data_IF_609558686454
#
_entry.id   IF_609558686454
#
_cell.length_a   1.000
_cell.length_b   1.000
_cell.length_c   1.000
_cell.angle_alpha   90.00
_cell.angle_beta   90.00
_cell.angle_gamma   90.00
#
_symmetry.space_group_name_H-M   'P 1'
#
loop_
_entity.id
_entity.type
_entity.pdbx_description
1 polymer ?
#
# COMPACT_ATOMS: atom_id res chain seq x y z
N UNK A 1 15.15 -1.14 -13.21
CA UNK A 1 14.16 -2.16 -12.81
C UNK A 1 15.16 -3.29 -13.87
N UNK A 2 15.93 -4.28 -13.89
CA UNK A 2 16.17 -5.08 -14.46
C UNK A 2 16.28 -6.20 -13.12
N UNK A 3 15.60 -7.70 -13.86
CA UNK A 3 15.04 -8.86 -13.38
C UNK A 3 16.15 -9.55 -12.30
N UNK A 4 16.46 -9.48 -11.57
CA UNK A 4 17.39 -10.60 -10.52
C UNK A 4 18.50 -9.46 -9.72
N UNK A 5 17.91 -8.04 -10.02
CA UNK A 5 19.10 -6.96 -9.71
C UNK A 5 18.50 -6.27 -8.70
N UNK A 6 19.30 -7.21 -7.32
CA UNK A 6 18.90 -5.76 -6.15
C UNK A 6 18.92 -4.32 -6.38
N UNK A 7 18.28 -3.44 -6.74
CA UNK A 7 17.73 -2.31 -6.91
C UNK A 7 17.16 -1.72 -5.52
N UNK A 8 18.13 -1.07 -4.72
CA UNK A 8 17.30 -0.39 -3.52
C UNK A 8 16.51 0.81 -3.45
N UNK A 9 16.22 1.56 -5.15
CA UNK A 9 15.63 2.68 -5.53
C UNK A 9 16.13 2.80 -7.02
N UNK A 10 14.68 2.79 -7.33
CA UNK A 10 14.64 3.73 -8.75
C UNK A 10 13.65 4.22 -9.47
N UNK A 11 13.49 5.87 -9.69
CA UNK A 11 12.32 6.43 -9.74
C UNK A 11 12.12 5.99 -11.37
N UNK A 12 11.00 5.99 -11.17
CA UNK A 12 10.26 4.76 -12.84
C UNK A 12 9.64 6.55 -13.40
N UNK A 13 8.51 7.39 -12.55
CA UNK A 13 8.22 7.84 -13.51
C UNK A 13 7.89 9.28 -12.39
N UNK A 14 7.43 10.61 -13.07
CA UNK A 14 7.24 11.64 -12.05
C UNK A 14 5.34 11.74 -12.65
N UNK A 15 4.38 12.46 -11.95
CA UNK A 15 3.27 12.28 -11.88
C UNK A 15 3.22 13.78 -11.02
N UNK A 16 2.60 15.11 -11.41
CA UNK A 16 2.01 16.01 -10.98
C UNK A 16 0.76 16.15 -10.83
N UNK A 17 0.19 16.64 -9.85
CA UNK A 17 -1.53 16.76 -10.12
C UNK A 17 -1.37 17.85 -8.89
N UNK A 18 -2.10 19.13 -9.72
CA UNK A 18 -2.73 20.66 -9.15
C UNK A 18 -4.36 20.94 -9.12
N UNK A 19 -4.36 20.44 -8.07
CA UNK A 19 -6.38 20.83 -7.72
C UNK A 19 -6.87 21.87 -8.30
N UNK A 20 -5.65 22.94 -7.84
CA UNK A 20 -5.95 24.68 -7.69
C UNK A 20 -5.77 25.02 -9.38
N UNK A 21 -5.81 24.56 -9.97
CA UNK A 21 -4.79 24.78 -11.85
C UNK A 21 -5.78 23.63 -12.36
N UNK A 22 -5.90 22.54 -12.17
CA UNK A 22 -6.73 21.68 -13.13
C UNK A 22 -8.08 21.01 -12.46
N UNK A 23 -8.93 21.07 -13.29
CA UNK A 23 -10.34 20.58 -13.18
C UNK A 23 -10.38 19.25 -12.43
N UNK A 24 -9.85 18.77 -13.53
CA UNK A 24 -9.46 16.99 -13.78
C UNK A 24 -9.17 16.42 -12.46
N UNK A 25 -7.44 16.82 -12.03
CA UNK A 25 -7.12 16.59 -10.81
C UNK A 25 -7.60 16.93 -9.80
N UNK A 26 -8.58 18.01 -9.92
CA UNK A 26 -9.38 18.15 -8.75
C UNK A 26 -10.56 17.22 -8.16
N UNK A 27 -10.56 16.66 -9.40
CA UNK A 27 -11.59 15.79 -9.57
C UNK A 27 -11.35 14.20 -9.07
N UNK A 28 -10.29 14.16 -9.46
CA UNK A 28 -9.50 13.13 -8.92
C UNK A 28 -9.34 12.84 -7.11
N UNK A 29 -8.57 14.29 -7.29
CA UNK A 29 -9.26 14.32 -5.78
C UNK A 29 -10.15 13.59 -5.16
N UNK A 30 -11.16 14.79 -4.92
CA UNK A 30 -12.48 14.10 -4.79
C UNK A 30 -13.18 12.67 -4.77
N UNK A 31 -12.52 12.23 -5.96
CA UNK A 31 -13.14 10.73 -6.62
C UNK A 31 -12.30 10.17 -5.33
N UNK A 32 -11.24 10.59 -4.36
CA UNK A 32 -9.85 9.67 -3.92
C UNK A 32 -10.78 9.88 -2.80
N UNK A 33 -11.32 11.10 -2.18
CA UNK A 33 -12.16 11.27 -0.49
C UNK A 33 -13.07 10.51 -0.27
N UNK A 34 -13.52 10.56 -1.85
CA UNK A 34 -15.29 9.71 -1.47
C UNK A 34 -15.05 8.51 -1.08
N UNK A 35 -13.67 7.64 -1.83
CA UNK A 35 -13.48 6.23 -1.93
C UNK A 35 -13.37 5.76 -0.20
N UNK A 36 -12.33 6.93 0.36
CA UNK A 36 -11.61 6.90 2.11
C UNK A 36 -13.34 6.83 2.52
N UNK A 37 -13.61 8.12 2.54
CA UNK A 37 -15.36 7.96 2.80
C UNK A 37 -16.11 7.18 2.92
N UNK A 38 -15.94 6.42 1.95
CA UNK A 38 -16.99 5.10 1.36
C UNK A 38 -16.16 3.26 1.70
N UNK A 39 -15.03 3.90 2.85
CA UNK A 39 -13.95 2.61 3.40
C UNK A 39 -13.99 1.41 2.10
N UNK A 40 -13.03 2.14 0.88
CA UNK A 40 -12.89 1.22 -0.32
C UNK A 40 -11.60 1.06 -0.26
N UNK A 41 -11.65 -0.76 -1.07
CA UNK A 41 -10.03 -1.31 -0.87
C UNK A 41 -9.91 -1.70 -2.11
N UNK A 42 -8.51 -1.10 -2.31
CA UNK A 42 -7.72 -1.99 -3.41
C UNK A 42 -7.27 -3.41 -3.40
N UNK A 43 -7.45 -3.86 -4.29
CA UNK A 43 -7.67 -5.61 -4.52
C UNK A 43 -6.82 -5.92 -5.44
N UNK A 44 -5.24 -6.41 -5.51
CA UNK A 44 -4.15 -6.58 -6.02
C UNK A 44 -4.00 -7.78 -6.36
N UNK A 45 -3.56 -8.54 -7.35
CA UNK A 45 -3.04 -9.86 -7.81
C UNK A 45 -1.79 -9.74 -7.93
N UNK A 46 -0.79 -10.37 -7.22
CA UNK A 46 0.70 -10.63 -7.58
C UNK A 46 0.75 -12.55 -8.44
N UNK A 47 0.67 -12.63 -9.91
CA UNK A 47 1.17 -14.01 -10.49
C UNK A 47 -0.60 -14.30 -10.07
N UNK A 48 -0.97 -15.38 -9.48
CA UNK A 48 -2.37 -15.86 -8.87
C UNK A 48 -2.20 -15.78 -7.21
N UNK A 49 -1.59 -15.07 -6.67
CA UNK A 49 -1.92 -14.72 -5.27
C UNK A 49 -2.42 -13.10 -5.13
N UNK A 50 -3.77 -13.42 -4.38
CA UNK A 50 -4.10 -12.34 -3.68
C UNK A 50 -3.11 -11.63 -2.57
N UNK A 51 -3.12 -10.00 -3.02
CA UNK A 51 -2.45 -9.23 -1.92
C UNK A 51 -3.47 -9.29 -0.67
N UNK A 52 -2.97 -9.91 0.37
CA UNK A 52 -3.05 -8.99 1.72
C UNK A 52 -2.62 -8.19 2.44
N UNK A 53 -3.51 -7.81 3.66
CA UNK A 53 -3.42 -6.77 4.53
C UNK A 53 -3.80 -7.76 5.52
N UNK A 54 -2.44 -7.03 6.51
CA UNK A 54 -2.40 -7.64 7.65
C UNK A 54 -2.47 -6.66 9.02
N UNK A 55 -3.48 -6.91 10.08
CA UNK A 55 -2.71 -5.30 11.12
C UNK A 55 -3.64 -6.00 12.25
N UNK A 56 -2.92 -5.68 13.61
CA UNK A 56 -3.03 -5.85 14.75
C UNK A 56 -4.31 -5.04 15.34
N UNK A 57 -5.32 -5.91 15.95
CA UNK A 57 -6.94 -5.28 16.35
C UNK A 57 -6.30 -4.92 17.58
N UNK A 58 -7.56 -4.29 18.44
CA UNK A 58 -7.68 -3.93 19.59
C UNK A 58 -7.72 -5.57 20.21
N UNK A 59 -6.57 -5.80 20.95
CA UNK A 59 -6.71 -6.73 22.07
C UNK A 59 -5.53 -7.43 21.62
N UNK A 60 -4.81 -7.34 20.52
CA UNK A 60 -3.45 -7.95 20.30
C UNK A 60 -3.54 -8.64 19.37
N UNK A 61 -4.23 -9.49 18.46
CA UNK A 61 -4.99 -10.15 17.73
C UNK A 61 -4.59 -9.71 16.39
N UNK A 62 -3.64 -10.76 15.43
CA UNK A 62 -3.53 -10.03 14.39
C UNK A 62 -4.94 -10.61 13.08
N UNK A 63 -4.90 -9.74 12.37
CA UNK A 63 -6.39 -9.84 10.93
C UNK A 63 -5.62 -9.84 9.80
N UNK A 64 -5.97 -10.66 8.77
CA UNK A 64 -5.07 -10.54 8.05
C UNK A 64 -7.07 -10.16 6.87
N UNK A 65 -6.88 -9.19 6.11
CA UNK A 65 -7.80 -9.17 5.10
C UNK A 65 -7.23 -9.58 3.50
N UNK A 66 -7.84 -9.71 2.64
CA UNK A 66 -7.63 -9.35 0.98
C UNK A 66 -7.57 -7.73 0.72
N UNK A 67 -6.88 -7.30 -0.28
CA UNK A 67 -6.72 -6.16 0.08
C UNK A 67 -6.25 -4.90 0.81
N UNK A 68 -6.48 -3.95 0.58
CA UNK A 68 -6.22 -2.91 1.45
C UNK A 68 -6.89 -1.19 1.48
N UNK A 69 -7.16 -0.86 2.45
CA UNK A 69 -7.66 0.23 2.21
C UNK A 69 -7.20 1.33 1.20
N UNK A 70 -7.81 2.25 0.26
CA UNK A 70 -7.24 3.62 -0.53
C UNK A 70 -6.74 4.52 0.59
N UNK A 71 -7.02 4.57 1.45
CA UNK A 71 -6.75 5.74 3.03
C UNK A 71 -7.96 5.44 4.16
N UNK A 72 -7.40 6.79 4.70
CA UNK A 72 -8.88 6.84 5.88
C UNK A 72 -8.91 8.59 6.42
N UNK A 73 -10.25 8.83 6.97
CA UNK A 73 -10.11 10.38 7.14
C UNK A 73 -10.70 10.09 8.62
N UNK A 74 -9.96 10.92 9.07
CA UNK A 74 -10.19 11.68 10.90
C UNK A 74 -11.07 12.94 10.62
N UNK A 75 -12.36 12.49 11.24
CA UNK A 75 -12.78 14.01 10.93
C UNK A 75 -12.82 15.03 11.65
N UNK A 76 -13.77 16.17 11.77
CA UNK A 76 -13.18 17.73 12.43
C UNK A 76 -13.13 17.18 14.17
N UNK A 77 -13.93 15.99 14.56
CA UNK A 77 -13.76 16.22 16.13
C UNK A 77 -12.26 15.17 16.73
N UNK A 78 -11.49 15.05 15.89
CA UNK A 78 -10.23 14.26 15.69
C UNK A 78 -10.89 12.71 15.87
N UNK A 79 -11.83 12.00 15.71
CA UNK A 79 -12.14 10.50 16.01
C UNK A 79 -11.58 9.68 14.46
N UNK A 80 -10.64 9.36 14.75
CA UNK A 80 -10.13 8.21 13.81
C UNK A 80 -11.36 6.91 13.66
N UNK A 81 -11.51 6.73 12.68
CA UNK A 81 -12.09 5.64 12.25
C UNK A 81 -11.51 4.46 11.16
N UNK A 82 -12.08 3.84 10.60
CA UNK A 82 -12.01 2.37 9.75
C UNK A 82 -10.00 2.09 10.22
N UNK A 83 -9.36 2.31 8.88
CA UNK A 83 -7.97 1.98 8.88
C UNK A 83 -7.15 3.20 9.84
N UNK A 84 -7.99 4.12 10.56
CA UNK A 84 -7.29 5.19 11.50
C UNK A 84 -6.75 4.91 12.58
N UNK A 85 -7.77 4.13 12.79
CA UNK A 85 -7.80 3.60 14.10
C UNK A 85 -6.08 2.37 14.14
N UNK A 86 -5.33 2.21 13.46
CA UNK A 86 -4.74 1.20 13.36
C UNK A 86 -3.19 2.02 13.62
N UNK A 87 -3.04 2.95 13.29
CA UNK A 87 -2.04 3.89 13.55
C UNK A 87 -1.99 4.98 14.23
N UNK A 88 -1.53 5.19 15.26
CA UNK A 88 -2.01 6.62 16.25
C UNK A 88 -1.45 7.75 15.65
N UNK A 89 -0.39 7.78 14.80
CA UNK A 89 0.09 8.89 13.40
C UNK A 89 -1.30 9.33 13.14
N UNK A 90 -2.50 8.65 12.48
CA UNK A 90 -3.32 9.15 11.79
C UNK A 90 -4.86 9.92 13.34
N UNK A 91 -3.95 11.16 13.64
CA UNK A 91 -4.75 11.98 14.91
C UNK A 91 -5.10 13.06 14.12
N UNK A 92 -4.40 13.66 13.12
CA UNK A 92 -4.86 15.14 12.98
C UNK A 92 -6.65 15.73 12.23
N UNK A 93 -7.10 15.93 13.36
CA UNK A 93 -8.74 16.49 13.18
C UNK A 93 -9.09 16.81 11.27
N UNK A 94 -9.68 16.99 11.26
CA UNK A 94 -10.46 16.90 9.57
C UNK A 94 -9.05 16.55 8.74
N UNK A 95 -8.65 15.32 8.67
CA UNK A 95 -7.54 14.63 7.64
C UNK A 95 -7.60 13.82 7.20
N UNK A 96 -7.36 13.93 5.55
CA UNK A 96 -7.13 12.72 5.00
C UNK A 96 -6.21 11.99 4.48
N UNK A 97 -5.83 10.58 4.91
CA UNK A 97 -4.84 10.13 4.96
C UNK A 97 -4.72 9.13 3.97
N UNK A 98 -4.31 9.77 2.59
CA UNK A 98 -3.96 8.39 1.38
C UNK A 98 -3.10 7.58 1.50
N UNK A 99 -2.94 6.35 1.46
CA UNK A 99 -2.07 5.11 2.11
C UNK A 99 -1.57 4.81 0.41
N UNK A 100 -0.81 6.17 0.04
CA UNK A 100 0.34 6.36 -1.13
C UNK A 100 1.51 5.89 -1.22
N UNK A 101 1.93 5.21 -0.32
CA UNK A 101 3.16 4.36 -0.45
C UNK A 101 2.71 2.50 -0.03
N UNK A 102 3.16 1.79 -0.86
CA UNK A 102 2.63 0.24 -0.37
C UNK A 102 4.26 -0.48 -0.13
N UNK A 103 4.31 -1.40 0.84
CA UNK A 103 5.53 -1.81 0.98
C UNK A 103 4.59 -3.41 0.99
N UNK A 104 5.67 -4.36 -0.02
CA UNK A 104 5.53 -5.63 -0.40
C UNK A 104 6.50 -6.48 -0.07
N UNK A 105 5.80 -7.18 0.92
CA UNK A 105 6.60 -8.63 1.86
C UNK A 105 6.22 -9.74 0.28
N UNK A 106 6.81 -10.25 -0.27
CA UNK A 106 6.80 -11.43 -1.17
C UNK A 106 7.52 -12.55 -0.41
N UNK A 107 6.86 -13.99 0.04
CA UNK A 107 7.47 -14.72 0.69
C UNK A 107 6.91 -16.10 -0.64
N UNK A 108 8.37 -16.64 -0.85
CA UNK A 108 8.48 -17.60 -1.56
C UNK A 108 9.34 -18.87 -1.69
N UNK A 109 8.95 -20.15 -2.21
CA UNK A 109 9.54 -21.41 -2.05
C UNK A 109 10.48 -21.19 -3.12
N UNK A 110 11.81 -21.42 -2.80
CA UNK A 110 13.08 -21.83 -4.49
C UNK A 110 13.07 -23.21 -4.71
N UNK A 111 12.84 -23.15 -5.90
CA UNK A 111 13.54 -24.15 -6.49
C UNK A 111 14.67 -24.53 -7.47
N UNK A 112 15.57 -23.71 -6.74
CA UNK A 112 17.64 -23.83 -6.93
C UNK A 112 17.87 -25.51 -6.68
N UNK A 113 17.31 -25.71 -5.54
CA UNK A 113 18.12 -27.10 -5.14
C UNK A 113 16.81 -28.44 -5.11
N UNK A 114 15.85 -28.13 -5.67
CA UNK A 114 14.79 -29.34 -6.00
C UNK A 114 14.33 -29.69 -7.19
N UNK A 115 14.46 -30.77 -7.64
CA UNK A 115 14.01 -31.70 -8.94
C UNK A 115 12.45 -31.79 -9.08
N UNK A 116 11.84 -30.49 -9.40
CA UNK A 116 10.57 -30.76 -9.46
C UNK A 116 9.91 -31.13 -11.41
N UNK A 117 11.16 -31.66 -12.24
CA UNK A 117 11.22 -31.83 -13.31
C UNK A 117 11.07 -31.05 -14.36
N UNK A 118 11.26 -29.70 -14.03
CA UNK A 118 11.15 -28.53 -14.57
C UNK A 118 12.85 -28.03 -14.19
N UNK A 119 13.66 -27.78 -15.12
CA UNK A 119 14.86 -27.77 -15.35
C UNK A 119 15.03 -26.21 -15.76
N UNK A 120 15.33 -25.39 -14.46
CA UNK A 120 15.69 -24.24 -14.31
C UNK A 120 15.78 -23.58 -12.69
N UNK A 121 16.02 -22.13 -12.91
CA UNK A 121 15.34 -21.61 -11.23
C UNK A 121 13.81 -20.90 -11.46
N UNK A 122 13.00 -21.50 -10.87
CA UNK A 122 11.70 -21.59 -10.59
C UNK A 122 11.89 -21.18 -9.18
N UNK A 123 10.26 -20.53 -8.79
CA UNK A 123 10.15 -20.49 -7.70
C UNK A 123 8.19 -20.23 -7.00
N UNK A 124 7.91 -21.04 -6.47
CA UNK A 124 6.43 -20.46 -5.72
C UNK A 124 6.25 -19.70 -4.84
N UNK A 125 5.48 -18.57 -5.29
CA UNK A 125 4.49 -17.34 -4.07
C UNK A 125 3.80 -18.22 -2.93
N UNK A 126 4.31 -18.15 -2.15
CA UNK A 126 3.42 -18.76 -0.92
C UNK A 126 2.54 -17.25 -0.06
N UNK A 127 3.23 -15.95 -0.48
CA UNK A 127 2.32 -15.12 0.02
C UNK A 127 2.87 -14.10 -0.38
N UNK A 128 1.50 -12.89 -0.81
CA UNK A 128 1.87 -11.51 -0.83
C UNK A 128 1.61 -10.16 -0.16
N UNK A 129 2.34 -10.14 0.89
CA UNK A 129 1.63 -9.17 2.25
C UNK A 129 1.83 -7.60 1.65
N UNK A 130 0.51 -6.83 2.08
CA UNK A 130 1.33 -5.58 2.11
C UNK A 130 1.01 -5.03 3.29
N UNK A 131 1.87 -3.77 3.37
CA UNK A 131 1.78 -2.89 4.66
C UNK A 131 1.77 -1.51 4.18
N UNK A 132 0.88 -0.69 3.71
CA UNK A 132 0.22 0.53 3.47
C UNK A 132 0.67 1.67 4.25
N UNK A 133 1.23 2.74 3.87
CA UNK A 133 1.76 4.00 4.55
C UNK A 133 1.18 5.16 4.11
N UNK A 134 0.85 6.10 4.57
CA UNK A 134 0.29 7.71 3.99
C UNK A 134 1.85 8.47 4.59
N UNK A 135 2.77 8.54 3.21
CA UNK A 135 3.89 9.59 3.50
C UNK A 135 3.71 10.51 2.58
N UNK A 136 3.98 11.64 3.65
CA UNK A 136 4.47 13.56 3.06
C UNK A 136 5.15 13.17 2.06
N UNK A 137 5.31 13.10 0.63
CA UNK A 137 6.72 12.73 -0.05
C UNK A 137 7.48 14.37 0.02
N UNK A 138 8.83 14.61 -0.09
CA UNK A 138 9.70 15.89 0.37
C UNK A 138 10.79 15.89 -0.91
N UNK A 139 10.01 16.03 -1.85
CA UNK A 139 10.79 15.66 -3.18
C UNK A 139 10.97 14.68 -3.50
N UNK A 140 12.02 14.26 -5.15
CA UNK A 140 12.05 12.84 -5.44
C UNK A 140 12.81 11.95 -5.31
N UNK A 141 12.96 12.26 -3.30
CA UNK A 141 13.80 10.77 -2.90
C UNK A 141 13.28 9.96 -2.36
N UNK A 142 13.87 9.06 -2.82
CA UNK A 142 13.28 7.46 -2.37
C UNK A 142 12.95 7.56 -0.54
N UNK A 143 11.62 7.70 -0.03
CA UNK A 143 11.47 7.82 0.94
C UNK A 143 11.58 6.27 1.28
N UNK A 144 12.30 5.81 1.49
CA UNK A 144 12.52 4.36 1.84
C UNK A 144 12.81 4.65 2.94
N UNK A 145 12.87 5.83 4.10
CA UNK A 145 13.85 5.63 5.14
C UNK A 145 13.27 4.95 6.31
N UNK A 146 13.56 3.24 6.30
CA UNK A 146 13.87 2.88 7.38
C UNK A 146 15.29 2.39 7.39
#
# INVERSE_FOLDING_TARGET
ISFKAKEKCKKLCTKEYDPSKNKEDKEKLETLEKAMNLNYYHHFIADNMPVTWCYIVEGGSTFCATGFPVGCYVDAQGRAKDACVMDHKFKSPDTYYAFNHLNFTITYHSGIQEDWGMGGAYGRILSVKVSPRSIKHNGDSCDTNE
#
